data_IF_934550838674
#
_entry.id   IF_934550838674
#
_cell.length_a   1.000
_cell.length_b   1.000
_cell.length_c   1.000
_cell.angle_alpha   90.00
_cell.angle_beta   90.00
_cell.angle_gamma   90.00
#
_symmetry.space_group_name_H-M   'P 1'
#
loop_
_entity.id
_entity.type
_entity.pdbx_description
1 polymer ?
#
# COMPACT_ATOMS: atom_id res chain seq x y z
N UNK A 1 28.73 -72.37 46.40
CA UNK A 1 28.72 -70.79 46.34
C UNK A 1 29.34 -70.93 44.90
N UNK A 2 28.87 -70.36 43.82
CA UNK A 2 29.14 -69.82 42.85
C UNK A 2 28.61 -70.43 41.34
N UNK A 3 27.10 -69.71 40.97
CA UNK A 3 26.55 -69.85 40.18
C UNK A 3 26.68 -68.60 39.33
N UNK A 4 27.55 -68.47 38.01
CA UNK A 4 27.49 -66.82 37.29
C UNK A 4 27.77 -67.39 35.86
N UNK A 5 26.59 -68.20 35.06
CA UNK A 5 27.32 -68.01 33.45
C UNK A 5 25.96 -67.95 32.72
N UNK A 6 26.19 -67.37 31.67
CA UNK A 6 25.10 -66.61 30.85
C UNK A 6 24.51 -65.76 30.43
N UNK A 7 24.57 -64.52 29.80
CA UNK A 7 23.97 -64.39 28.15
C UNK A 7 24.37 -63.19 27.98
N UNK A 8 25.59 -62.86 26.99
CA UNK A 8 25.86 -61.72 26.15
C UNK A 8 24.50 -62.36 25.21
N UNK A 9 23.59 -61.44 25.35
CA UNK A 9 22.49 -61.26 24.06
C UNK A 9 22.85 -60.26 22.70
N UNK A 10 22.49 -61.16 21.81
CA UNK A 10 22.84 -60.16 20.35
C UNK A 10 21.64 -59.19 19.86
N UNK A 11 22.10 -58.09 19.69
CA UNK A 11 21.61 -57.49 19.11
C UNK A 11 22.07 -56.24 18.33
N UNK A 12 22.83 -56.42 17.04
CA UNK A 12 23.07 -55.74 15.88
C UNK A 12 21.72 -56.01 15.02
N UNK A 13 20.71 -54.86 15.06
CA UNK A 13 19.58 -54.91 14.49
C UNK A 13 20.26 -53.84 13.39
N UNK A 14 19.71 -54.17 12.36
CA UNK A 14 19.98 -52.90 10.97
C UNK A 14 20.77 -52.58 10.32
N UNK A 15 21.72 -53.52 10.04
CA UNK A 15 22.63 -53.07 8.71
C UNK A 15 22.12 -53.47 7.36
N UNK A 16 20.85 -52.92 7.10
CA UNK A 16 20.28 -52.95 5.89
C UNK A 16 20.98 -52.38 4.17
N UNK A 17 22.02 -53.88 3.64
CA UNK A 17 22.82 -53.14 2.52
C UNK A 17 21.33 -52.85 1.28
N UNK A 18 21.17 -51.41 1.39
CA UNK A 18 21.16 -51.16 -0.21
C UNK A 18 22.30 -51.78 -0.93
N UNK A 19 21.73 -52.94 -1.96
CA UNK A 19 22.43 -53.60 -2.59
C UNK A 19 22.21 -53.03 -4.18
N UNK A 20 22.65 -52.00 -5.07
CA UNK A 20 22.60 -51.44 -5.44
C UNK A 20 22.09 -52.09 -6.99
N UNK A 21 21.04 -52.23 -7.56
CA UNK A 21 20.59 -52.40 -9.04
C UNK A 21 20.92 -50.66 -9.68
N UNK A 22 21.82 -50.85 -10.07
CA UNK A 22 22.17 -49.66 -10.88
C UNK A 22 21.87 -49.83 -12.54
N UNK A 23 20.05 -49.51 -12.64
CA UNK A 23 19.46 -49.38 -13.57
C UNK A 23 19.03 -47.48 -13.79
N UNK A 24 19.78 -47.72 -14.34
CA UNK A 24 20.02 -45.84 -14.87
C UNK A 24 18.75 -45.61 -15.26
N UNK A 25 17.93 -44.10 -15.14
CA UNK A 25 17.22 -44.17 -15.70
C UNK A 25 17.34 -43.79 -17.39
N UNK A 26 16.08 -44.49 -18.35
CA UNK A 26 16.64 -44.08 -19.74
C UNK A 26 16.82 -42.93 -20.08
N UNK A 27 17.03 -42.14 -21.00
CA UNK A 27 16.79 -41.02 -21.37
C UNK A 27 15.64 -40.75 -21.97
N UNK A 28 14.94 -41.38 -22.53
CA UNK A 28 13.33 -41.43 -23.30
C UNK A 28 12.68 -41.40 -21.33
N UNK A 29 12.42 -42.64 -20.61
CA UNK A 29 11.82 -42.45 -19.40
C UNK A 29 12.03 -40.71 -18.68
N UNK A 30 13.05 -40.06 -18.46
CA UNK A 30 13.27 -38.91 -17.97
C UNK A 30 12.47 -37.65 -19.14
N UNK A 31 12.59 -37.82 -20.71
CA UNK A 31 11.78 -37.08 -21.42
C UNK A 31 10.51 -37.15 -21.15
N UNK A 32 9.89 -38.24 -21.01
CA UNK A 32 8.44 -38.46 -20.91
C UNK A 32 7.98 -37.75 -19.90
N UNK A 33 8.61 -38.09 -18.70
CA UNK A 33 8.23 -38.05 -17.27
C UNK A 33 7.85 -36.69 -17.03
N UNK A 34 9.15 -35.51 -17.27
CA UNK A 34 9.39 -34.20 -17.69
C UNK A 34 8.25 -33.71 -18.62
N UNK A 35 7.88 -34.06 -19.54
CA UNK A 35 6.75 -33.77 -20.44
C UNK A 35 5.61 -33.77 -19.72
N UNK A 36 5.19 -34.83 -19.27
CA UNK A 36 3.71 -35.11 -18.74
C UNK A 36 3.81 -33.91 -17.39
N UNK A 37 5.11 -33.99 -16.76
CA UNK A 37 5.15 -32.99 -15.68
C UNK A 37 4.77 -31.37 -16.17
N UNK A 38 5.32 -31.28 -17.08
CA UNK A 38 5.63 -29.56 -17.55
C UNK A 38 4.08 -29.71 -18.31
N UNK A 39 2.93 -30.30 -18.96
CA UNK A 39 1.94 -30.27 -19.48
C UNK A 39 0.52 -29.72 -17.96
N UNK A 40 0.73 -30.63 -17.25
CA UNK A 40 0.78 -30.51 -15.61
C UNK A 40 0.44 -29.52 -15.43
N UNK A 41 1.65 -28.44 -15.20
CA UNK A 41 2.36 -26.99 -14.22
C UNK A 41 1.71 -26.51 -15.25
N UNK A 42 1.19 -26.61 -16.47
CA UNK A 42 0.95 -25.25 -17.37
C UNK A 42 -0.52 -25.01 -17.18
N UNK A 43 -1.25 -26.35 -16.38
CA UNK A 43 -3.10 -25.86 -16.07
C UNK A 43 -3.07 -25.64 -14.53
N UNK A 44 -1.93 -25.82 -13.82
CA UNK A 44 -2.04 -26.27 -12.18
C UNK A 44 -1.69 -24.57 -11.76
N UNK A 45 -0.46 -24.41 -12.63
CA UNK A 45 -0.17 -22.82 -11.74
C UNK A 45 -1.03 -22.11 -12.13
N UNK A 46 -1.79 -21.14 -13.32
CA UNK A 46 -2.09 -20.42 -12.97
C UNK A 46 -3.71 -20.48 -11.88
N UNK A 47 -3.94 -21.69 -12.00
CA UNK A 47 -5.05 -22.08 -10.66
C UNK A 47 -4.69 -21.80 -9.24
N UNK A 48 -3.18 -21.95 -9.24
CA UNK A 48 -2.87 -22.02 -7.92
C UNK A 48 -2.12 -20.32 -7.45
N UNK A 49 -1.88 -19.50 -8.61
CA UNK A 49 -2.37 -18.18 -8.28
C UNK A 49 -3.26 -17.57 -8.02
N UNK A 50 -4.41 -17.84 -8.61
CA UNK A 50 -5.70 -17.45 -7.64
C UNK A 50 -6.14 -17.22 -7.02
N UNK A 51 -6.22 -18.75 -6.57
CA UNK A 51 -6.15 -19.46 -5.03
C UNK A 51 -5.03 -18.94 -3.67
N UNK A 52 -3.88 -18.20 -4.28
CA UNK A 52 -3.04 -17.88 -3.55
C UNK A 52 -2.93 -16.54 -3.27
N UNK A 53 -3.77 -15.54 -4.60
CA UNK A 53 -3.95 -13.79 -3.83
C UNK A 53 -5.74 -13.80 -3.60
N UNK A 54 -6.69 -14.68 -3.38
CA UNK A 54 -7.77 -14.68 -2.58
C UNK A 54 -7.03 -15.36 -1.03
N UNK A 55 -5.89 -15.95 -1.04
CA UNK A 55 -5.78 -16.32 0.26
C UNK A 55 -5.39 -14.93 1.14
N UNK A 56 -4.59 -14.24 0.30
CA UNK A 56 -3.73 -13.10 0.53
C UNK A 56 -4.70 -12.01 0.96
N UNK A 57 -6.10 -11.64 0.09
CA UNK A 57 -6.82 -11.19 0.28
C UNK A 57 -7.52 -11.30 1.77
N UNK A 58 -8.07 -12.63 1.97
CA UNK A 58 -8.50 -13.30 3.32
C UNK A 58 -7.95 -13.22 4.62
N UNK A 59 -6.40 -13.39 4.23
CA UNK A 59 -5.69 -12.64 5.54
C UNK A 59 -5.54 -11.50 5.39
N UNK A 60 -5.66 -10.56 5.00
CA UNK A 60 -5.38 -8.81 5.17
C UNK A 60 -6.74 -8.80 5.46
N UNK A 61 -8.00 -9.25 5.21
CA UNK A 61 -9.59 -8.47 6.07
C UNK A 61 -9.19 -9.10 6.94
N UNK A 62 -8.93 -10.32 7.65
CA UNK A 62 -8.66 -10.94 8.92
C UNK A 62 -7.90 -9.85 9.67
N UNK A 63 -6.56 -9.52 9.14
CA UNK A 63 -5.65 -8.92 9.96
C UNK A 63 -6.34 -7.57 10.33
N UNK A 64 -7.04 -6.55 9.19
CA UNK A 64 -8.02 -5.43 9.29
C UNK A 64 -9.27 -5.83 10.62
N UNK A 65 -9.63 -6.85 10.54
CA UNK A 65 -10.35 -6.89 11.25
C UNK A 65 -9.83 -6.84 13.24
N UNK A 66 -8.98 -8.01 12.97
CA UNK A 66 -8.19 -8.14 14.39
C UNK A 66 -7.38 -7.09 15.02
N UNK A 67 -6.82 -6.03 13.92
CA UNK A 67 -6.58 -4.65 14.59
C UNK A 67 -7.50 -3.64 14.61
N UNK A 68 -8.76 -3.93 14.50
CA UNK A 68 -10.05 -3.09 15.10
C UNK A 68 -10.57 -3.78 16.37
N UNK A 69 -10.23 -5.19 16.97
CA UNK A 69 -10.95 -5.67 17.60
C UNK A 69 -9.66 -5.64 18.92
N UNK A 70 -8.66 -5.65 18.11
CA UNK A 70 -7.40 -5.52 19.60
C UNK A 70 -7.71 -4.11 19.82
N UNK A 71 -7.79 -3.03 19.32
CA UNK A 71 -7.81 -1.56 19.29
C UNK A 71 -9.00 -1.47 20.35
N UNK A 72 -10.38 -1.84 20.25
CA UNK A 72 -11.14 -2.13 21.47
C UNK A 72 -10.50 -2.27 22.24
N UNK A 73 -10.25 -3.67 22.06
CA UNK A 73 -9.97 -4.10 23.60
C UNK A 73 -9.00 -3.53 24.69
N UNK A 74 -7.96 -3.04 24.38
CA UNK A 74 -6.49 -1.97 24.51
C UNK A 74 -7.49 -0.68 25.15
N UNK A 75 -8.30 0.20 24.28
CA UNK A 75 -9.15 1.02 24.74
C UNK A 75 -10.03 0.92 26.41
N UNK A 76 -10.85 -0.31 26.10
CA UNK A 76 -11.39 -0.80 27.47
C UNK A 76 -10.61 -1.03 28.63
N UNK A 77 -9.32 -1.60 27.93
CA UNK A 77 -8.28 -1.71 29.02
C UNK A 77 -7.59 -0.92 30.14
N UNK A 78 -7.59 0.27 28.97
CA UNK A 78 -7.24 1.96 29.54
C UNK A 78 -8.48 2.03 30.34
N UNK A 79 -9.57 2.00 30.88
CA UNK A 79 -10.74 2.41 31.55
C UNK A 79 -11.24 3.80 30.92
N UNK A 80 -10.79 4.19 29.09
CA UNK A 80 -11.72 5.12 28.90
C UNK A 80 -13.02 4.97 29.17
N UNK A 81 -14.06 5.95 29.63
CA UNK A 81 -15.12 5.84 29.87
C UNK A 81 -16.10 6.04 28.51
N UNK A 82 -15.58 6.60 27.67
CA UNK A 82 -16.66 6.18 26.50
C UNK A 82 -15.41 5.72 24.99
N UNK A 83 -15.10 4.26 25.10
CA UNK A 83 -14.42 4.39 24.30
C UNK A 83 -14.63 4.24 22.88
N UNK A 84 -16.00 4.16 22.26
CA UNK A 84 -16.99 4.31 21.18
C UNK A 84 -16.20 6.03 20.64
N UNK A 85 -15.85 6.94 21.42
CA UNK A 85 -15.10 8.37 21.16
C UNK A 85 -13.80 8.41 20.88
N UNK A 86 -13.24 6.99 21.21
CA UNK A 86 -11.71 7.32 21.65
C UNK A 86 -10.80 7.49 20.78
N UNK A 87 -10.48 7.87 20.66
CA UNK A 87 -9.08 8.20 19.01
C UNK A 87 -7.69 8.04 19.40
N UNK A 88 -6.95 6.75 19.32
CA UNK A 88 -5.49 7.44 19.73
C UNK A 88 -4.35 6.22 19.27
N UNK A 89 -3.72 7.20 18.25
CA UNK A 89 -2.29 5.98 17.59
C UNK A 89 -1.76 5.50 18.17
N UNK A 90 -1.17 6.36 19.21
CA UNK A 90 -0.27 5.75 20.19
C UNK A 90 -0.99 3.84 20.33
N UNK A 91 -1.75 3.83 20.66
CA UNK A 91 -2.83 2.33 20.96
C UNK A 91 -2.67 1.40 19.52
N UNK A 92 -2.72 2.03 18.35
CA UNK A 92 -2.71 1.50 17.17
C UNK A 92 -1.29 1.08 16.59
N UNK A 93 -0.64 2.07 17.30
CA UNK A 93 1.35 1.80 16.61
C UNK A 93 1.76 0.43 17.70
N UNK A 94 0.83 0.33 18.79
CA UNK A 94 1.17 -0.68 19.82
C UNK A 94 0.93 -1.95 18.79
N UNK A 95 -0.30 -1.80 18.39
CA UNK A 95 -1.02 -2.82 17.91
C UNK A 95 -0.39 -3.52 16.15
N UNK A 96 -0.04 -2.33 15.97
CA UNK A 96 0.34 -2.46 14.32
C UNK A 96 1.78 -3.10 14.17
N UNK A 97 2.57 -1.79 15.08
CA UNK A 97 4.06 -1.94 15.12
C UNK A 97 4.39 -3.16 15.90
N UNK A 98 3.93 -3.19 17.02
CA UNK A 98 4.87 -4.87 18.38
C UNK A 98 4.22 -5.81 17.93
N UNK A 99 2.87 -5.78 16.95
CA UNK A 99 2.27 -7.15 17.06
C UNK A 99 2.40 -8.04 15.41
N UNK A 100 2.36 -6.79 14.68
CA UNK A 100 2.76 -7.24 13.23
C UNK A 100 3.69 -7.12 12.24
N UNK A 101 4.71 -6.23 13.15
CA UNK A 101 5.79 -5.96 12.96
C UNK A 101 5.40 -4.41 11.19
N UNK A 102 4.51 -3.79 11.50
CA UNK A 102 4.47 -2.65 10.72
C UNK A 102 5.24 -1.45 10.91
N UNK A 103 5.57 -0.74 9.88
CA UNK A 103 6.58 0.27 9.26
C UNK A 103 5.29 1.34 9.49
N UNK A 104 5.62 2.74 9.83
CA UNK A 104 5.04 3.88 9.45
C UNK A 104 5.66 4.74 9.13
N UNK A 105 5.45 5.76 8.16
CA UNK A 105 5.97 7.19 8.08
C UNK A 105 5.07 8.42 8.46
N UNK A 106 5.51 9.43 8.92
CA UNK A 106 4.90 10.50 9.96
C UNK A 106 4.60 11.36 8.66
N UNK A 107 2.77 10.79 8.64
CA UNK A 107 1.84 11.66 7.70
C UNK A 107 0.30 12.24 8.67
N UNK A 108 1.16 12.55 9.52
CA UNK A 108 -0.41 12.74 10.87
C UNK A 108 -0.88 14.09 10.76
N UNK A 109 -1.94 13.43 9.86
CA UNK A 109 -3.65 14.77 9.57
C UNK A 109 -4.48 15.13 10.79
N UNK A 110 -4.20 16.10 11.86
CA UNK A 110 -5.02 16.60 12.62
C UNK A 110 -6.58 16.86 11.86
N UNK A 111 -7.72 17.05 13.30
CA UNK A 111 -9.09 17.74 12.72
C UNK A 111 -9.02 19.10 13.61
N UNK A 112 -9.91 19.81 13.27
CA UNK A 112 -9.93 21.10 14.14
C UNK A 112 -9.98 20.96 15.61
N UNK A 113 -10.01 19.62 16.04
CA UNK A 113 -9.89 19.93 17.28
C UNK A 113 -8.16 19.23 17.69
N UNK A 114 -7.10 18.88 16.84
CA UNK A 114 -5.78 18.85 16.49
C UNK A 114 -5.44 17.70 17.01
N UNK A 115 -7.12 16.50 16.64
CA UNK A 115 -7.13 15.33 16.69
C UNK A 115 -6.27 14.40 16.08
N UNK A 116 -5.37 13.70 15.93
CA UNK A 116 -4.99 13.23 14.69
C UNK A 116 -5.81 11.90 14.26
N UNK A 117 -6.59 12.00 12.90
CA UNK A 117 -7.19 11.71 12.43
C UNK A 117 -7.44 10.09 11.19
N UNK A 118 -6.09 10.46 10.54
CA UNK A 118 -5.11 9.48 9.41
C UNK A 118 -3.70 8.83 10.22
N UNK A 119 -3.24 7.50 9.55
CA UNK A 119 -1.92 7.23 9.65
C UNK A 119 -2.01 5.86 8.50
N UNK A 120 -0.69 5.82 7.75
CA UNK A 120 -0.29 5.22 6.98
C UNK A 120 0.90 4.10 7.69
N UNK A 121 0.17 2.62 7.38
CA UNK A 121 0.66 1.48 7.69
C UNK A 121 2.02 1.23 6.40
N UNK A 122 2.72 0.26 6.70
CA UNK A 122 3.51 -0.62 5.03
C UNK A 122 3.83 -2.17 6.18
N UNK A 123 3.88 -3.30 5.82
CA UNK A 123 4.90 -4.68 6.04
C UNK A 123 3.13 -5.10 6.59
N UNK A 124 2.51 -5.07 6.38
CA UNK A 124 1.07 -5.44 7.26
C UNK A 124 0.51 -6.73 6.00
N UNK A 125 0.47 -6.54 5.06
CA UNK A 125 -0.57 -6.46 3.97
C UNK A 125 0.04 -7.88 3.31
N UNK A 126 -0.59 -9.21 3.31
CA UNK A 126 0.39 -10.79 2.96
C UNK A 126 0.69 -10.05 0.92
N UNK A 127 -0.32 -9.18 0.73
CA UNK A 127 0.06 -8.65 -0.97
C UNK A 127 1.51 -7.63 -0.91
N UNK A 128 1.83 -6.95 0.04
CA UNK A 128 2.64 -6.03 0.15
C UNK A 128 2.35 -4.82 -0.04
N UNK A 129 1.03 -4.65 0.33
CA UNK A 129 -0.03 -3.61 0.48
C UNK A 129 0.25 -2.65 1.54
N UNK A 130 -1.12 -1.51 1.61
CA UNK A 130 -0.36 -0.65 2.47
C UNK A 130 -1.66 -0.47 2.76
N UNK A 131 -1.87 -0.37 4.49
CA UNK A 131 -3.04 0.05 5.32
C UNK A 131 -2.89 1.38 5.51
N UNK A 132 -4.03 2.16 5.22
CA UNK A 132 -4.29 3.71 5.74
C UNK A 132 -5.28 3.19 6.73
N UNK A 133 -5.55 3.73 7.69
CA UNK A 133 -6.38 3.71 9.35
C UNK A 133 -6.85 5.30 9.30
N UNK A 134 -7.73 5.34 9.45
CA UNK A 134 -8.60 6.58 9.77
C UNK A 134 -9.83 6.17 10.85
N UNK A 135 -9.77 7.35 11.93
CA UNK A 135 -11.20 7.40 12.72
C UNK A 135 -11.84 8.17 11.82
N UNK A 136 -13.39 7.85 11.88
CA UNK A 136 -14.49 8.45 11.19
C UNK A 136 -15.09 8.90 11.99
N UNK A 137 -15.93 9.80 12.41
CA UNK A 137 -17.37 10.45 13.03
C UNK A 137 -18.07 9.80 12.15
N UNK A 138 -19.19 8.59 12.85
CA UNK A 138 -20.46 7.98 12.76
C UNK A 138 -21.52 8.58 13.43
N UNK A 139 -22.80 9.20 12.59
CA UNK A 139 -23.73 9.53 13.14
C UNK A 139 -24.47 8.48 13.79
N UNK A 140 -24.83 7.72 15.26
CA UNK A 140 -25.69 6.73 15.49
C UNK A 140 -27.00 7.47 16.27
N UNK A 141 -27.79 6.65 16.42
CA UNK A 141 -29.53 7.18 17.08
C UNK A 141 -28.79 7.52 18.35
N UNK A 142 -27.72 7.36 19.20
CA UNK A 142 -27.36 7.80 20.45
C UNK A 142 -26.37 8.87 20.71
N UNK A 143 -25.88 9.57 19.33
CA UNK A 143 -24.71 10.76 19.12
C UNK A 143 -23.79 9.99 18.07
N UNK A 144 -22.94 10.79 17.90
CA UNK A 144 -21.92 10.86 17.59
C UNK A 144 -20.67 9.67 17.58
N UNK A 145 -20.61 8.37 17.14
CA UNK A 145 -19.52 7.53 17.49
C UNK A 145 -18.24 7.51 16.14
N UNK A 146 -17.16 6.82 16.99
CA UNK A 146 -16.06 7.30 16.47
C UNK A 146 -15.75 5.62 15.81
N UNK A 147 -15.74 5.43 14.30
CA UNK A 147 -15.19 3.73 13.69
C UNK A 147 -14.22 4.40 13.22
N UNK A 148 -13.26 2.88 13.95
CA UNK A 148 -11.61 2.78 12.90
C UNK A 148 -11.99 2.31 11.49
N UNK A 149 -12.24 2.66 10.88
CA UNK A 149 -11.96 2.67 9.12
C UNK A 149 -10.12 2.16 8.91
N UNK A 150 -9.96 0.66 7.98
CA UNK A 150 -8.63 0.38 7.49
C UNK A 150 -8.84 0.34 5.84
N UNK A 151 -8.46 0.71 5.54
CA UNK A 151 -7.96 0.31 3.91
C UNK A 151 -6.94 0.16 3.51
N UNK A 152 -7.23 -0.75 1.98
CA UNK A 152 -6.55 -1.53 1.91
C UNK A 152 -5.71 -0.95 0.15
N UNK A 153 -4.73 -1.09 0.24
CA UNK A 153 -3.47 -0.41 -1.24
C UNK A 153 -4.39 -1.43 -2.43
N UNK A 154 -4.45 -2.16 -1.81
CA UNK A 154 -4.49 -3.62 -3.08
C UNK A 154 -5.53 -3.86 -3.20
N UNK A 155 -5.84 -3.98 -4.21
CA UNK A 155 -7.59 -4.64 -4.97
C UNK A 155 -7.95 -5.69 -4.46
N UNK A 156 -9.08 -5.62 -4.18
CA UNK A 156 -10.20 -6.36 -3.66
C UNK A 156 -9.91 -6.98 -2.24
N UNK A 157 -9.07 -5.96 -1.56
CA UNK A 157 -8.76 -6.51 0.04
C UNK A 157 -9.20 -5.60 0.79
N UNK A 158 -10.05 -4.43 0.71
CA UNK A 158 -11.23 -3.88 1.37
C UNK A 158 -12.35 -3.78 0.30
N UNK A 159 -13.42 -3.23 1.21
CA UNK A 159 -14.93 -3.21 0.18
C UNK A 159 -14.79 -1.41 -0.40
N UNK A 160 -14.28 -0.80 0.35
CA UNK A 160 -13.59 0.41 -0.53
C UNK A 160 -12.64 0.47 -1.57
N UNK A 161 -13.35 1.76 -2.54
CA UNK A 161 -12.19 1.83 -3.46
C UNK A 161 -10.74 2.34 -3.07
N UNK A 162 -9.80 1.55 -2.49
CA UNK A 162 -8.62 2.11 -1.66
C UNK A 162 -7.28 1.65 -2.78
N UNK A 163 -7.47 2.00 -3.56
CA UNK A 163 -6.23 2.02 -4.79
C UNK A 163 -4.83 2.61 -4.15
N UNK A 164 -4.22 2.06 -4.30
CA UNK A 164 -3.07 3.16 -4.46
C UNK A 164 -2.54 4.56 -4.83
N UNK A 165 -3.27 5.30 -5.98
CA UNK A 165 -3.65 6.41 -6.04
C UNK A 165 -4.08 7.07 -5.31
N UNK A 166 -5.79 6.34 -4.33
CA UNK A 166 -6.40 7.02 -3.74
C UNK A 166 -5.84 7.39 -2.10
N UNK A 167 -4.75 6.44 -2.08
CA UNK A 167 -3.95 6.74 -0.72
C UNK A 167 -3.02 7.72 -0.86
N UNK A 168 -2.23 7.65 -2.29
CA UNK A 168 -1.24 8.72 -2.38
C UNK A 168 -1.77 9.82 -2.19
N UNK A 169 -2.74 9.96 -3.16
CA UNK A 169 -3.65 11.85 -2.97
C UNK A 169 -4.37 12.16 -1.82
N UNK A 170 -4.12 11.56 -0.97
CA UNK A 170 -5.13 11.85 0.53
C UNK A 170 -3.84 11.67 1.46
N UNK A 171 -2.63 11.04 1.26
CA UNK A 171 -1.63 11.17 2.11
C UNK A 171 -0.53 12.39 1.59
N UNK A 172 -1.20 12.85 0.14
CA UNK A 172 -0.49 14.49 -0.27
C UNK A 172 -1.19 15.22 0.58
N UNK A 173 -2.77 15.36 0.23
CA UNK A 173 -3.42 16.50 0.99
C UNK A 173 -3.32 16.66 2.52
N UNK A 174 -3.03 15.32 2.95
CA UNK A 174 -2.97 14.97 5.04
C UNK A 174 -1.76 16.01 4.67
N UNK A 175 -0.65 15.75 4.29
CA UNK A 175 0.55 17.16 4.17
C UNK A 175 0.08 18.38 4.35
N UNK A 176 -0.43 18.44 2.85
CA UNK A 176 -1.00 20.15 2.74
C UNK A 176 -1.90 20.92 3.85
N UNK A 177 -2.71 20.15 4.86
CA UNK A 177 -3.61 20.64 5.71
C UNK A 177 -2.95 20.22 7.00
N UNK A 178 -1.72 19.79 7.17
CA UNK A 178 -0.86 19.53 8.30
C UNK A 178 -0.05 21.11 9.26
N UNK A 179 -0.01 21.60 9.93
CA UNK A 179 1.19 22.66 10.73
C UNK A 179 2.44 22.73 9.81
N UNK A 180 2.84 21.79 9.86
CA UNK A 180 4.41 21.41 9.06
C UNK A 180 4.80 21.04 7.57
N UNK A 181 3.74 21.50 7.41
CA UNK A 181 3.61 20.94 5.20
C UNK A 181 4.57 21.28 4.78
N UNK A 182 5.51 20.59 4.56
CA UNK A 182 6.60 20.48 3.45
C UNK A 182 6.22 21.53 1.72
N UNK A 183 4.77 20.94 1.78
CA UNK A 183 4.37 21.25 0.53
C UNK A 183 3.82 22.73 0.90
N UNK A 184 3.35 22.79 1.82
CA UNK A 184 2.82 24.31 1.48
C UNK A 184 3.92 25.41 1.81
N UNK A 185 5.24 24.95 2.67
CA UNK A 185 6.51 25.79 3.15
C UNK A 185 7.30 25.96 1.30
N UNK A 186 6.58 24.38 0.53
CA UNK A 186 7.62 24.96 -1.22
C UNK A 186 6.82 26.78 -1.52
N UNK A 187 5.29 25.96 -1.47
CA UNK A 187 4.80 27.32 -2.54
C UNK A 187 4.76 28.83 -1.49
N UNK A 188 5.15 28.15 -0.18
CA UNK A 188 5.26 29.96 0.43
C UNK A 188 6.82 30.41 -0.45
N UNK A 189 7.59 29.66 -0.31
CA UNK A 189 8.79 30.27 -1.02
C UNK A 189 8.56 30.66 -2.78
N UNK A 190 7.58 29.76 -3.10
CA UNK A 190 7.40 29.38 -4.47
C UNK A 190 5.95 29.88 -5.32
N UNK A 191 5.26 30.98 -5.16
CA UNK A 191 3.92 30.62 -5.32
C UNK A 191 3.07 30.80 -6.52
N UNK A 192 4.04 30.75 -7.54
CA UNK A 192 3.56 31.07 -8.92
C UNK A 192 4.66 29.74 -9.83
N UNK A 193 5.10 28.69 -8.71
CA UNK A 193 5.71 27.63 -8.98
C UNK A 193 4.85 26.34 -9.25
N UNK A 194 4.88 25.60 -9.58
CA UNK A 194 4.25 23.76 -9.71
C UNK A 194 5.31 23.21 -9.17
N UNK A 195 4.46 22.10 -8.43
CA UNK A 195 5.59 20.55 -7.66
C UNK A 195 5.14 19.76 -8.97
N UNK A 196 5.98 19.01 -9.12
CA UNK A 196 5.54 18.02 -10.97
C UNK A 196 6.32 16.74 -10.35
N UNK A 197 5.85 15.75 -10.84
CA UNK A 197 6.61 14.67 -10.92
C UNK A 197 8.33 14.40 -11.33
N UNK A 198 8.27 15.06 -12.38
CA UNK A 198 9.92 15.41 -12.95
C UNK A 198 10.19 16.90 -12.68
N UNK A 199 11.41 16.89 -12.94
CA UNK A 199 11.82 18.72 -12.65
C UNK A 199 12.75 18.97 -11.32
N UNK A 200 13.55 19.67 -11.26
CA UNK A 200 14.94 20.01 -10.19
C UNK A 200 14.15 20.84 -8.97
N UNK A 201 13.04 21.32 -8.91
CA UNK A 201 12.28 21.80 -8.20
C UNK A 201 11.63 20.70 -7.39
N UNK A 202 12.20 20.81 -6.23
CA UNK A 202 11.61 19.76 -4.69
C UNK A 202 10.53 18.85 -4.74
N UNK A 203 10.69 17.62 -5.64
CA UNK A 203 9.86 16.68 -6.01
C UNK A 203 10.52 15.68 -4.84
N UNK A 204 11.79 15.78 -4.37
CA UNK A 204 12.41 14.87 -3.23
C UNK A 204 11.60 13.91 -2.05
N UNK A 205 11.29 14.92 -1.47
CA UNK A 205 9.90 14.80 0.00
C UNK A 205 8.66 14.21 -0.57
N UNK A 206 7.86 14.30 -1.73
CA UNK A 206 6.85 13.91 -1.89
C UNK A 206 7.40 12.81 -2.39
N UNK A 207 8.07 12.56 -3.54
CA UNK A 207 8.63 11.54 -3.95
C UNK A 207 9.05 10.12 -3.02
N UNK A 208 10.29 10.41 -2.04
CA UNK A 208 9.86 9.87 -0.98
C UNK A 208 8.99 8.76 -0.08
N UNK A 209 7.97 9.73 -0.12
CA UNK A 209 6.45 9.59 0.89
C UNK A 209 5.87 8.77 -0.49
N UNK A 210 5.74 9.11 -1.61
CA UNK A 210 4.88 7.70 -2.49
C UNK A 210 5.42 6.79 -2.81
N UNK A 211 7.13 6.60 -3.15
CA UNK A 211 7.77 5.34 -3.06
C UNK A 211 7.58 4.70 -1.60
N UNK A 212 7.08 5.57 -0.22
CA UNK A 212 6.85 4.84 0.75
C UNK A 212 5.58 4.86 0.20
N UNK A 213 4.63 5.04 -0.37
CA UNK A 213 3.51 4.32 -0.48
C UNK A 213 3.38 3.36 -1.50
N UNK A 214 4.62 3.15 -2.16
CA UNK A 214 4.49 1.94 -3.11
C UNK A 214 4.47 2.41 -4.54
N UNK A 215 4.40 3.48 -4.72
CA UNK A 215 4.16 4.23 -6.15
C UNK A 215 5.55 4.17 -6.69
N UNK A 216 4.79 3.67 -7.88
CA UNK A 216 6.46 3.76 -9.02
C UNK A 216 6.04 4.97 -10.04
N UNK A 217 6.68 5.95 -9.00
CA UNK A 217 6.74 7.91 -10.01
C UNK A 217 7.70 7.49 -10.83
N UNK A 218 8.46 7.08 -11.23
CA UNK A 218 9.46 6.69 -12.07
C UNK A 218 9.47 6.15 -13.40
N UNK A 219 8.07 4.88 -12.88
CA UNK A 219 7.99 3.93 -14.68
C UNK A 219 6.31 3.67 -15.10
N UNK A 220 5.97 4.25 -13.77
CA UNK A 220 4.21 3.72 -14.26
C UNK A 220 3.33 4.73 -13.87
N UNK A 221 3.89 6.24 -13.06
CA UNK A 221 2.73 7.40 -13.10
C UNK A 221 3.79 8.47 -13.03
N UNK A 222 2.55 9.45 -12.92
CA UNK A 222 3.07 10.96 -13.25
C UNK A 222 2.17 11.55 -12.30
N UNK A 223 2.51 12.97 -11.39
CA UNK A 223 1.71 13.70 -10.44
C UNK A 223 2.12 15.13 -11.08
N UNK A 224 1.50 15.72 -10.77
CA UNK A 224 1.40 17.68 -10.18
C UNK A 224 0.81 17.80 -9.25
N UNK A 225 1.33 19.43 -8.28
CA UNK A 225 0.88 19.70 -7.55
C UNK A 225 0.52 21.25 -8.27
N UNK A 226 -0.51 21.80 -7.86
CA UNK A 226 -0.53 23.29 -8.31
C UNK A 226 -1.23 24.12 -7.19
N UNK A 227 -0.85 25.25 -6.95
CA UNK A 227 -1.55 26.32 -5.81
C UNK A 227 -2.39 27.21 -6.62
N UNK A 228 -3.56 26.98 -5.80
CA UNK A 228 -4.94 27.75 -6.64
C UNK A 228 -5.35 28.93 -6.00
N UNK A 229 -5.16 29.78 -5.50
CA UNK A 229 -5.02 30.85 -4.85
C UNK A 229 -4.87 30.41 -3.16
N UNK A 230 -5.76 30.44 -2.18
CA UNK A 230 -5.32 29.86 -0.97
C UNK A 230 -5.43 27.95 -1.06
N UNK A 231 -5.86 27.40 -2.24
CA UNK A 231 -6.08 25.97 -2.71
C UNK A 231 -5.32 25.18 -3.06
N UNK A 232 -5.46 23.98 -3.48
CA UNK A 232 -4.72 23.09 -3.66
C UNK A 232 -4.89 22.24 -4.99
N UNK A 233 -4.64 21.82 -5.61
CA UNK A 233 -5.37 20.81 -6.89
C UNK A 233 -3.68 19.72 -6.99
N UNK A 234 -4.44 18.46 -7.03
CA UNK A 234 -3.10 17.26 -6.76
C UNK A 234 -3.99 16.64 -8.35
N UNK A 235 -3.05 16.70 -9.27
CA UNK A 235 -2.84 15.42 -10.73
C UNK A 235 -2.38 14.33 -10.87
N UNK A 236 -2.98 13.63 -11.36
CA UNK A 236 -2.64 13.02 -11.11
C UNK A 236 -2.62 11.20 -12.40
N UNK A 237 -1.22 10.39 -12.91
CA UNK A 237 -1.87 9.62 -14.47
C UNK A 237 -1.73 8.32 -13.87
N UNK A 238 -2.23 7.46 -14.73
CA UNK A 238 -1.68 6.15 -14.48
C UNK A 238 -0.99 5.63 -15.76
N UNK A 239 -0.33 6.37 -15.50
CA UNK A 239 0.98 6.61 -16.92
C UNK A 239 2.01 7.40 -16.80
N UNK A 240 3.63 6.94 -17.16
CA UNK A 240 4.25 7.76 -16.86
C UNK A 240 4.60 8.52 -18.45
N UNK A 241 4.60 10.08 -17.99
CA UNK A 241 4.93 10.73 -19.04
C UNK A 241 5.77 11.31 -19.89
N UNK A 242 6.63 10.93 -19.04
CA UNK A 242 8.20 11.28 -19.66
C UNK A 242 8.83 10.96 -20.76
N UNK A 243 8.04 9.16 -20.59
CA UNK A 243 8.63 8.86 -21.84
C UNK A 243 7.73 9.12 -23.14
N UNK A 244 6.59 10.29 -22.84
CA UNK A 244 5.76 10.28 -24.16
C UNK A 244 6.04 11.62 -24.34
N UNK A 245 6.04 11.61 -26.15
CA UNK A 245 6.15 12.93 -27.03
C UNK A 245 5.16 14.19 -26.61
N UNK A 246 5.71 15.67 -26.54
CA UNK A 246 4.51 16.67 -26.51
C UNK A 246 3.26 16.29 -26.91
N UNK A 247 2.49 16.79 -26.25
CA UNK A 247 0.84 16.58 -26.86
C UNK A 247 -0.01 15.32 -26.73
N UNK A 248 1.20 14.43 -26.84
CA UNK A 248 0.35 13.48 -26.55
C UNK A 248 -1.23 13.21 -25.33
N UNK A 249 -2.22 13.23 -25.61
CA UNK A 249 -3.24 12.41 -25.16
C UNK A 249 -3.29 11.24 -23.77
N UNK A 250 -3.58 12.02 -22.59
CA UNK A 250 -3.39 11.38 -21.35
C UNK A 250 -4.41 11.63 -20.26
N UNK A 251 -5.07 10.10 -19.66
CA UNK A 251 -5.87 10.32 -18.94
C UNK A 251 -5.65 10.78 -17.57
N UNK A 252 -6.21 11.67 -17.00
CA UNK A 252 -5.55 12.55 -15.50
C UNK A 252 -7.41 12.49 -14.56
N UNK A 253 -6.57 12.09 -13.23
CA UNK A 253 -7.52 12.60 -11.87
C UNK A 253 -6.81 13.49 -11.62
N UNK A 254 -7.94 14.53 -10.91
CA UNK A 254 -7.15 15.10 -10.54
C UNK A 254 -8.58 15.42 -9.37
N UNK A 255 -7.75 15.62 -8.27
CA UNK A 255 -8.28 16.10 -7.08
C UNK A 255 -8.07 17.37 -6.16
N UNK A 256 -8.68 18.39 -5.80
CA UNK A 256 -8.90 19.63 -5.16
C UNK A 256 -9.45 18.97 -3.71
N UNK A 257 -8.22 19.72 -3.12
CA UNK A 257 -8.03 19.69 -1.38
C UNK A 257 -9.00 20.29 -0.74
N UNK A 258 -9.55 21.46 -0.59
CA UNK A 258 -10.76 22.26 -0.27
C UNK A 258 -11.42 21.33 -0.14
N UNK A 259 -12.19 20.89 -1.19
CA UNK A 259 -13.34 20.40 -1.65
C UNK A 259 -13.85 18.90 -1.43
N UNK A 260 -12.32 18.48 -1.34
CA UNK A 260 -12.32 16.65 -1.52
C UNK A 260 -12.82 15.82 -2.28
N UNK A 261 -12.92 16.51 -3.28
CA UNK A 261 -13.73 16.32 -4.79
C UNK A 261 -12.65 16.08 -6.03
N UNK A 262 -13.26 14.67 -6.31
CA UNK A 262 -12.45 13.94 -7.87
C UNK A 262 -12.57 14.06 -8.95
N UNK A 263 -12.01 14.92 -9.78
CA UNK A 263 -12.41 15.00 -11.18
C UNK A 263 -11.81 14.38 -12.11
N UNK A 264 -12.02 13.97 -13.42
CA UNK A 264 -11.87 13.60 -14.42
C UNK A 264 -11.47 13.90 -15.94
N UNK A 265 -10.43 13.99 -16.44
CA UNK A 265 -10.72 14.61 -18.27
C UNK A 265 -9.71 13.78 -18.58
N UNK A 266 -9.36 14.06 -19.64
CA UNK A 266 -8.15 14.07 -21.14
C UNK A 266 -7.47 15.19 -21.46
N UNK A 267 -6.35 14.94 -21.28
CA UNK A 267 -5.64 16.07 -21.24
C UNK A 267 -4.30 15.92 -22.16
N UNK A 268 -3.13 16.68 -22.39
CA UNK A 268 -2.02 16.50 -23.08
C UNK A 268 -0.68 16.66 -22.14
N UNK A 269 0.38 15.78 -22.69
CA UNK A 269 1.75 16.02 -21.92
C UNK A 269 2.11 17.54 -22.62
N UNK A 270 2.31 17.99 -21.94
CA UNK A 270 3.21 19.96 -21.97
C UNK A 270 4.60 19.26 -21.85
N UNK A 271 5.13 20.60 -22.34
CA UNK A 271 7.11 20.60 -21.87
C UNK A 271 7.14 21.85 -21.82
N UNK A 272 8.60 22.03 -20.94
CA UNK A 272 8.78 23.44 -20.57
C UNK A 272 10.36 23.11 -20.17
N UNK A 273 10.97 24.09 -20.82
CA UNK A 273 12.56 24.20 -20.52
C UNK A 273 13.23 24.72 -19.53
N UNK A 274 14.04 24.10 -18.62
CA UNK A 274 14.63 24.29 -17.56
C UNK A 274 15.93 24.85 -17.83
N UNK A 275 16.28 25.58 -18.87
CA UNK A 275 17.79 25.55 -19.05
C UNK A 275 18.96 24.54 -19.65
N UNK A 276 18.66 23.41 -18.74
CA UNK A 276 19.83 22.38 -18.84
C UNK A 276 18.91 20.94 -19.66
N UNK A 277 17.70 20.86 -19.12
CA UNK A 277 16.75 19.83 -19.70
C UNK A 277 15.29 20.17 -20.35
N UNK A 278 14.33 19.48 -20.93
CA UNK A 278 12.80 19.52 -21.05
C UNK A 278 12.55 18.98 -20.33
N UNK A 279 11.45 19.36 -19.40
CA UNK A 279 11.01 18.45 -18.19
C UNK A 279 9.24 18.65 -18.72
N UNK A 280 8.72 16.82 -18.57
CA UNK A 280 7.38 17.08 -18.96
C UNK A 280 6.50 17.22 -17.90
N UNK A 281 5.15 17.66 -18.40
CA UNK A 281 4.45 17.98 -17.37
C UNK A 281 3.16 17.59 -17.78
N UNK A 282 1.90 17.26 -16.76
CA UNK A 282 0.41 17.53 -16.86
C UNK A 282 -0.30 18.80 -17.46
N UNK A 283 -0.64 18.78 -18.61
CA UNK A 283 -1.62 20.38 -19.01
C UNK A 283 -2.83 20.37 -18.22
N UNK A 284 -3.12 21.04 -17.44
CA UNK A 284 -4.11 21.58 -16.49
C UNK A 284 -5.71 22.07 -17.05
N UNK A 285 -5.31 22.53 -18.60
CA UNK A 285 -6.47 23.31 -19.32
C UNK A 285 -7.04 22.40 -20.00
N UNK A 286 -8.35 21.73 -19.31
CA UNK A 286 -8.99 20.04 -19.76
C UNK A 286 -10.28 20.70 -19.11
N UNK A 287 -11.44 20.10 -19.94
CA UNK A 287 -13.02 19.61 -19.34
C UNK A 287 -12.72 18.63 -18.25
N UNK A 288 -12.75 18.99 -17.35
CA UNK A 288 -12.70 18.36 -15.58
C UNK A 288 -14.13 18.33 -15.43
N UNK A 289 -14.57 16.30 -15.31
CA UNK A 289 -16.04 16.01 -15.22
C UNK A 289 -15.24 15.39 -13.58
N UNK A 290 -16.68 15.94 -12.67
CA UNK A 290 -16.70 15.75 -11.39
C UNK A 290 -16.99 13.66 -11.51
N UNK A 291 -16.25 13.37 -10.60
CA UNK A 291 -16.58 11.92 -10.39
C UNK A 291 -17.81 11.92 -9.10
N UNK A 292 -18.92 11.09 -9.76
CA UNK A 292 -19.81 10.94 -8.55
C UNK A 292 -20.10 9.62 -7.58
#
# INVERSE_FOLDING_TARGET
MGKSGMKKRCLRFFKKNYFQTEKGFTMIELIVTITVLAVIAAFTIPSLLGFVDDAKAKDCRSKTNDIKRSYTDLVVDKGVEVPTKYRSFSIVDKIVIDKYGGETQVLDTEDETGSKVEKVYKGICPSGGIYLIQFVDTEESKGTEVEMHILCSCEGHTSDKAGVTHIAIRTLENDIKSDNSFIVSYFNAHPTSTLDSTGKNFAPDVQKILEFLGVDTKTTCSWRIEKIGEDYNIYWTETFIDDLPEGSEIYVTKYNVSTGKFYHAKTEVGVHSDGEKDIKHIETNANWIEDK
#
